data_IF_919005747950
#
_entry.id   IF_919005747950
#
_cell.length_a   1.000
_cell.length_b   1.000
_cell.length_c   1.000
_cell.angle_alpha   90.00
_cell.angle_beta   90.00
_cell.angle_gamma   90.00
#
_symmetry.space_group_name_H-M   'P 1'
#
loop_
_entity.id
_entity.type
_entity.pdbx_description
1 polymer ?
#
# COMPACT_ATOMS: atom_id res chain seq x y z
N UNK A 1 -25.34 -46.70 -6.93
CA UNK A 1 -25.91 -46.32 -5.62
C UNK A 1 -24.93 -45.13 -4.77
N UNK A 2 -24.86 -43.89 -5.44
CA UNK A 2 -25.24 -43.01 -4.81
C UNK A 2 -24.29 -42.47 -3.88
N UNK A 3 -23.34 -42.07 -3.74
CA UNK A 3 -22.61 -41.47 -2.92
C UNK A 3 -23.51 -39.58 -3.06
N UNK A 4 -23.59 -39.71 -1.65
CA UNK A 4 -24.21 -38.33 -1.54
C UNK A 4 -23.63 -37.21 -1.23
N UNK A 5 -22.38 -36.42 -2.13
CA UNK A 5 -21.44 -35.48 -2.34
C UNK A 5 -22.23 -34.71 -3.43
N UNK A 6 -23.24 -34.37 -3.13
CA UNK A 6 -23.85 -32.62 -3.51
C UNK A 6 -22.63 -31.91 -2.53
N UNK A 7 -21.57 -31.84 -3.00
CA UNK A 7 -20.72 -31.01 -2.59
C UNK A 7 -21.59 -29.53 -2.17
N UNK A 8 -21.25 -28.75 -1.29
CA UNK A 8 -21.19 -27.16 -1.44
C UNK A 8 -21.25 -26.72 -1.94
N UNK A 9 -21.64 -26.30 -3.20
CA UNK A 9 -21.10 -24.97 -4.25
C UNK A 9 -20.25 -23.95 -3.74
N UNK A 10 -18.79 -24.20 -3.69
CA UNK A 10 -18.38 -23.24 -2.73
C UNK A 10 -18.35 -21.93 -2.85
N UNK A 11 -18.92 -20.80 -2.37
CA UNK A 11 -19.53 -19.94 -2.61
C UNK A 11 -17.94 -18.76 -3.00
N UNK A 12 -18.88 -17.67 -3.90
CA UNK A 12 -17.63 -16.83 -4.57
C UNK A 12 -17.16 -15.91 -3.17
N UNK A 13 -15.90 -15.67 -2.95
CA UNK A 13 -15.34 -14.67 -1.83
C UNK A 13 -14.83 -13.39 -2.75
N UNK A 14 -15.82 -12.17 -2.48
CA UNK A 14 -15.18 -11.45 -3.32
C UNK A 14 -14.26 -10.19 -2.73
N UNK A 15 -13.11 -9.75 -2.38
CA UNK A 15 -12.65 -8.93 -1.40
C UNK A 15 -12.69 -7.27 -2.12
N UNK A 16 -12.80 -6.25 -1.79
CA UNK A 16 -12.78 -4.65 -2.06
C UNK A 16 -11.46 -4.48 -1.28
N UNK A 17 -11.43 -3.12 -1.42
CA UNK A 17 -10.56 -2.15 -0.24
C UNK A 17 -10.81 -2.37 0.54
N UNK A 18 -12.27 -2.74 1.35
CA UNK A 18 -12.21 -2.29 3.21
C UNK A 18 -12.54 -3.58 3.49
N UNK A 19 -13.51 -4.75 3.06
CA UNK A 19 -13.93 -5.62 3.78
C UNK A 19 -14.10 -6.49 2.41
N UNK A 20 -14.47 -8.14 2.64
CA UNK A 20 -14.86 -9.25 1.92
C UNK A 20 -16.39 -9.53 1.62
N UNK A 21 -17.07 -10.03 0.61
CA UNK A 21 -18.81 -10.71 0.71
C UNK A 21 -18.42 -11.87 -0.08
N UNK A 22 -19.69 -13.03 0.33
CA UNK A 22 -19.87 -13.87 -0.68
C UNK A 22 -20.56 -13.18 -1.96
N UNK A 23 -20.13 -13.78 -3.15
CA UNK A 23 -19.89 -14.06 -4.54
C UNK A 23 -20.96 -14.68 -5.05
N UNK A 24 -22.40 -15.46 -4.22
CA UNK A 24 -22.64 -16.28 -5.32
C UNK A 24 -22.28 -17.97 -5.29
N UNK A 25 -22.91 -18.51 -5.38
CA UNK A 25 -22.56 -20.08 -6.28
C UNK A 25 -22.41 -20.35 -7.67
N UNK A 26 -22.37 -18.83 -8.61
CA UNK A 26 -23.06 -19.00 -9.84
C UNK A 26 -21.47 -19.75 -10.61
N UNK A 27 -21.04 -19.46 -11.69
CA UNK A 27 -19.89 -19.44 -12.77
C UNK A 27 -19.15 -18.05 -12.69
N UNK A 28 -19.68 -16.83 -12.05
CA UNK A 28 -19.20 -15.74 -12.24
C UNK A 28 -19.44 -15.02 -10.55
N UNK A 29 -18.15 -14.30 -10.28
CA UNK A 29 -18.25 -13.52 -9.07
C UNK A 29 -19.52 -12.42 -8.39
N UNK A 30 -20.29 -12.71 -8.30
CA UNK A 30 -21.60 -11.45 -8.15
C UNK A 30 -21.69 -10.61 -7.16
N UNK A 31 -21.17 -9.69 -6.67
CA UNK A 31 -21.60 -8.43 -5.35
C UNK A 31 -22.90 -8.31 -5.52
N UNK A 32 -23.50 -8.46 -4.48
CA UNK A 32 -25.15 -7.94 -3.82
C UNK A 32 -24.60 -6.61 -4.04
N UNK A 33 -25.49 -5.32 -3.93
CA UNK A 33 -25.31 -3.52 -4.15
C UNK A 33 -25.48 -3.68 -2.17
N UNK A 34 -25.99 -4.56 -1.76
CA UNK A 34 -26.37 -3.54 -0.05
C UNK A 34 -24.97 -4.06 0.87
N UNK A 35 -23.58 -5.29 -0.61
CA UNK A 35 -22.48 -5.27 -0.14
C UNK A 35 -21.53 -4.60 -0.30
N UNK A 36 -22.14 -3.47 -1.89
CA UNK A 36 -21.20 -2.20 -2.34
C UNK A 36 -20.39 -1.15 -1.80
N UNK A 37 -20.80 -0.92 -0.96
CA UNK A 37 -20.53 0.46 0.35
C UNK A 37 -19.43 -0.73 1.53
N UNK A 38 -19.61 -1.83 1.41
CA UNK A 38 -19.03 -2.02 2.85
C UNK A 38 -17.68 -3.44 1.91
N UNK A 39 -17.96 -3.48 0.93
CA UNK A 39 -16.56 -4.09 0.20
C UNK A 39 -15.75 -2.89 -0.30
N UNK A 40 -16.68 -1.92 -1.13
CA UNK A 40 -15.44 -0.95 -1.62
C UNK A 40 -15.25 0.46 -1.29
N UNK A 41 -16.07 0.48 0.22
CA UNK A 41 -16.15 1.93 0.76
C UNK A 41 -17.15 3.40 -0.35
N UNK A 42 -18.08 2.41 -1.37
CA UNK A 42 -18.66 3.55 -2.63
C UNK A 42 -20.80 2.90 -1.95
N UNK A 43 -20.92 3.83 -2.01
CA UNK A 43 -22.89 3.78 -1.63
C UNK A 43 -23.18 4.33 -2.76
N UNK A 44 -24.13 3.13 -3.38
CA UNK A 44 -25.45 3.65 -4.36
C UNK A 44 -26.19 4.19 -4.06
N UNK A 45 -26.41 5.70 -5.07
CA UNK A 45 -27.53 6.64 -4.73
C UNK A 45 -28.32 7.08 -6.22
N UNK A 46 -29.18 7.79 -6.15
CA UNK A 46 -29.93 8.06 -7.70
C UNK A 46 -28.81 8.60 -8.41
N UNK A 47 -27.86 9.48 -8.05
CA UNK A 47 -27.14 9.98 -8.80
C UNK A 47 -26.30 9.71 -9.21
N UNK A 48 -25.63 8.46 -8.64
CA UNK A 48 -24.71 7.61 -8.91
C UNK A 48 -23.95 7.04 -7.71
N UNK A 49 -22.62 6.19 -8.05
CA UNK A 49 -21.69 5.26 -7.10
C UNK A 49 -21.20 6.87 -6.14
N UNK A 50 -21.37 6.91 -4.85
CA UNK A 50 -20.35 7.98 -4.00
C UNK A 50 -19.71 7.55 -2.62
N UNK A 51 -18.14 8.20 -2.14
CA UNK A 51 -17.82 8.02 -1.12
C UNK A 51 -17.18 9.06 -0.65
N UNK A 52 -18.02 9.46 0.43
CA UNK A 52 -17.40 10.79 1.18
C UNK A 52 -18.36 11.65 -0.26
N UNK A 53 -17.52 13.25 -0.74
CA UNK A 53 -18.06 13.67 -1.08
C UNK A 53 -17.68 13.67 -2.68
N UNK A 54 -17.21 12.56 -2.90
CA UNK A 54 -16.93 12.06 -4.53
C UNK A 54 -17.89 11.61 -4.84
N UNK A 55 -18.23 11.70 -5.97
CA UNK A 55 -19.26 10.69 -6.81
C UNK A 55 -19.33 10.47 -8.04
N UNK A 56 -19.48 8.94 -8.97
CA UNK A 56 -19.59 8.60 -9.70
C UNK A 56 -20.69 8.98 -10.46
N UNK A 57 -20.59 9.67 -11.37
CA UNK A 57 -22.27 10.15 -12.03
C UNK A 57 -22.54 8.74 -12.71
N UNK A 58 -24.26 8.82 -12.29
CA UNK A 58 -24.85 7.62 -13.20
C UNK A 58 -25.07 7.32 -14.24
N UNK A 59 -25.11 8.93 -15.02
CA UNK A 59 -24.18 8.99 -16.42
C UNK A 59 -23.14 7.95 -17.22
N UNK A 60 -22.15 8.38 -16.67
CA UNK A 60 -21.04 7.50 -16.74
C UNK A 60 -20.97 5.90 -16.57
N UNK A 61 -21.66 5.52 -15.56
CA UNK A 61 -22.07 4.26 -15.30
C UNK A 61 -22.76 3.12 -15.62
N UNK A 62 -24.17 3.91 -16.14
CA UNK A 62 -24.88 3.37 -16.83
C UNK A 62 -25.63 2.37 -16.27
N UNK A 63 -25.83 1.17 -16.42
CA UNK A 63 -26.82 0.33 -15.98
C UNK A 63 -26.03 -0.28 -14.64
N UNK A 64 -24.93 0.32 -14.39
CA UNK A 64 -24.59 -0.42 -13.00
C UNK A 64 -25.47 0.92 -12.29
N UNK A 65 -25.62 1.83 -12.46
CA UNK A 65 -25.70 2.80 -11.44
C UNK A 65 -27.24 2.41 -10.46
N UNK A 66 -28.31 1.24 -11.42
CA UNK A 66 -28.91 0.92 -10.42
C UNK A 66 -29.33 -0.34 -10.44
N UNK A 67 -28.38 -1.19 -10.39
CA UNK A 67 -28.19 -2.82 -10.90
C UNK A 67 -28.36 -3.21 -8.73
N UNK A 68 -29.11 -3.89 -8.70
CA UNK A 68 -29.13 -4.71 -7.62
C UNK A 68 -27.97 -5.52 -7.29
N UNK A 69 -27.52 -6.42 -8.35
CA UNK A 69 -26.32 -6.86 -8.07
C UNK A 69 -25.36 -6.91 -9.63
N UNK A 70 -23.90 -7.16 -9.26
CA UNK A 70 -22.79 -7.04 -10.30
C UNK A 70 -21.97 -7.81 -10.51
N UNK A 71 -21.44 -7.95 -11.58
CA UNK A 71 -20.51 -9.29 -11.33
C UNK A 71 -19.00 -8.44 -11.05
N UNK A 72 -18.14 -8.93 -10.15
CA UNK A 72 -16.06 -7.93 -9.73
C UNK A 72 -15.97 -7.22 -10.70
N UNK A 73 -16.13 -7.62 -12.12
CA UNK A 73 -15.69 -7.19 -13.27
C UNK A 73 -15.94 -5.87 -13.56
N UNK A 74 -17.91 -5.74 -13.37
CA UNK A 74 -18.62 -4.70 -13.67
C UNK A 74 -18.47 -3.68 -12.45
N UNK A 75 -17.97 -3.94 -11.20
CA UNK A 75 -18.17 -3.54 -9.99
C UNK A 75 -16.98 -2.61 -10.12
N UNK A 76 -15.37 -3.10 -10.64
CA UNK A 76 -13.96 -2.73 -10.95
C UNK A 76 -13.98 -1.25 -12.07
N UNK A 77 -14.60 -1.99 -13.09
CA UNK A 77 -15.22 -0.97 -14.33
C UNK A 77 -15.41 0.44 -14.07
N UNK A 78 -16.74 0.03 -13.25
CA UNK A 78 -17.46 1.94 -12.49
C UNK A 78 -16.56 2.36 -11.93
N UNK A 79 -15.60 1.48 -10.75
CA UNK A 79 -14.74 2.10 -10.04
C UNK A 79 -13.61 2.64 -11.15
N UNK A 80 -13.52 2.26 -12.19
CA UNK A 80 -11.70 2.75 -13.00
C UNK A 80 -10.76 1.87 -12.16
N UNK A 81 -11.01 0.60 -11.50
CA UNK A 81 -10.36 -0.13 -11.05
C UNK A 81 -10.01 -1.14 -11.26
N UNK A 82 -9.26 -2.28 -11.15
CA UNK A 82 -8.54 -3.32 -11.76
C UNK A 82 -9.04 -4.82 -11.07
N UNK A 83 -9.25 -5.73 -11.39
CA UNK A 83 -9.97 -7.44 -10.76
C UNK A 83 -9.00 -8.07 -11.00
N UNK A 84 -9.14 -8.98 -10.21
CA UNK A 84 -8.39 -10.33 -10.45
C UNK A 84 -9.02 -11.27 -10.05
N UNK A 85 -9.41 -12.27 -11.06
CA UNK A 85 -9.85 -13.56 -10.74
C UNK A 85 -9.11 -14.79 -10.72
N UNK A 86 -9.47 -15.87 -9.30
CA UNK A 86 -9.07 -17.20 -9.49
C UNK A 86 -10.53 -17.51 -9.29
N UNK A 87 -10.38 -18.33 -10.35
CA UNK A 87 -11.82 -19.51 -11.10
C UNK A 87 -11.89 -20.67 -9.99
N UNK A 88 -10.43 -21.16 -9.62
CA UNK A 88 -10.59 -22.29 -9.10
C UNK A 88 -10.93 -22.29 -7.71
N UNK A 89 -10.19 -21.70 -6.84
CA UNK A 89 -10.52 -20.94 -5.65
C UNK A 89 -11.62 -20.30 -5.43
N UNK A 90 -12.41 -20.03 -6.36
CA UNK A 90 -14.03 -18.79 -6.44
C UNK A 90 -13.56 -17.68 -5.56
N UNK A 91 -12.14 -16.98 -5.82
CA UNK A 91 -11.35 -15.57 -5.16
C UNK A 91 -11.76 -14.68 -6.35
N UNK A 92 -12.44 -13.17 -5.88
CA UNK A 92 -12.21 -12.22 -6.57
C UNK A 92 -12.00 -10.81 -5.90
N UNK A 93 -10.60 -10.18 -6.61
CA UNK A 93 -10.31 -9.06 -5.73
C UNK A 93 -10.50 -7.72 -6.87
N UNK A 94 -11.34 -7.26 -6.19
CA UNK A 94 -11.25 -5.61 -6.66
C UNK A 94 -10.84 -4.77 -5.86
N UNK A 95 -9.47 -4.54 -6.99
CA UNK A 95 -8.44 -3.07 -6.95
C UNK A 95 -8.76 -1.92 -6.26
N UNK A 96 -8.12 -1.56 -5.70
CA UNK A 96 -8.99 -0.16 -5.01
C UNK A 96 -8.43 1.09 -5.81
N UNK A 97 -9.66 1.71 -6.04
CA UNK A 97 -9.71 2.61 -6.41
C UNK A 97 -8.65 4.43 -5.92
N UNK A 98 -7.80 3.94 -6.45
CA UNK A 98 -6.41 4.96 -5.70
C UNK A 98 -6.18 5.72 -6.66
N UNK A 99 -6.15 7.12 -7.06
CA UNK A 99 -5.81 8.45 -7.39
C UNK A 99 -4.84 8.45 -6.68
N UNK A 100 -3.41 7.96 -6.20
CA UNK A 100 -2.32 8.28 -4.98
C UNK A 100 -1.93 9.88 -5.50
N UNK A 101 -2.22 10.19 -6.90
CA UNK A 101 -1.54 11.19 -7.68
C UNK A 101 -2.81 12.57 -7.35
N UNK A 102 -3.69 12.22 -7.02
CA UNK A 102 -5.11 13.29 -6.47
C UNK A 102 -5.30 13.52 -4.94
N UNK A 103 -4.99 12.14 -4.23
CA UNK A 103 -4.44 11.88 -3.31
C UNK A 103 -3.59 13.08 -2.82
N UNK A 104 -2.40 12.71 -3.04
CA UNK A 104 -1.50 13.58 -2.67
C UNK A 104 -1.29 15.20 -3.12
N UNK A 105 -1.82 15.29 -4.29
CA UNK A 105 -2.21 16.88 -5.24
C UNK A 105 -3.76 17.31 -3.99
N UNK A 106 -4.34 16.75 -3.58
CA UNK A 106 -5.17 17.30 -2.57
C UNK A 106 -4.86 18.43 -1.59
N UNK A 107 -3.91 18.10 -0.89
CA UNK A 107 -2.84 18.38 0.15
C UNK A 107 -3.27 17.39 1.51
N UNK A 108 -3.97 16.94 1.77
CA UNK A 108 -4.65 16.32 2.75
C UNK A 108 -4.80 15.08 3.10
N UNK A 109 -3.77 14.09 3.71
CA UNK A 109 -3.51 12.83 3.59
C UNK A 109 -4.30 12.21 3.82
N UNK A 110 -4.83 10.65 3.04
CA UNK A 110 -6.30 10.11 4.01
C UNK A 110 -5.73 9.41 5.00
N UNK A 111 -6.84 9.21 6.01
CA UNK A 111 -6.74 8.28 6.88
C UNK A 111 -7.37 7.03 6.50
N UNK A 112 -6.41 6.14 7.28
CA UNK A 112 -6.81 4.68 6.88
C UNK A 112 -6.65 3.82 8.82
N UNK A 113 -7.50 2.71 8.60
CA UNK A 113 -7.36 1.87 9.44
C UNK A 113 -6.16 0.57 9.08
N UNK A 114 -5.39 0.48 10.28
CA UNK A 114 -4.19 -0.44 9.99
C UNK A 114 -4.48 -1.38 11.35
N UNK A 115 -3.86 -2.33 10.96
CA UNK A 115 -3.23 -2.98 12.49
C UNK A 115 -2.15 -2.83 13.18
N UNK A 116 -2.28 -2.68 14.24
CA UNK A 116 -0.92 -2.39 15.52
C UNK A 116 0.00 -3.77 15.77
N UNK A 117 1.37 -3.57 15.89
CA UNK A 117 1.75 -4.84 16.51
C UNK A 117 1.26 -4.95 17.80
N UNK A 118 -0.02 -4.61 18.30
CA UNK A 118 -0.97 -5.02 19.23
C UNK A 118 -1.74 -5.96 18.79
N UNK A 119 -1.85 -6.17 17.53
CA UNK A 119 -3.14 -6.84 17.17
C UNK A 119 -4.23 -5.72 16.72
N UNK A 120 -4.57 -5.05 17.62
CA UNK A 120 -5.54 -4.29 17.43
C UNK A 120 -5.54 -3.01 15.82
N UNK A 121 -6.99 -2.51 15.53
CA UNK A 121 -7.44 -1.78 14.53
C UNK A 121 -6.89 -0.31 15.30
N UNK A 122 -6.18 0.61 14.51
CA UNK A 122 -6.00 1.93 14.81
C UNK A 122 -6.12 2.42 13.51
N UNK A 123 -6.29 3.87 13.96
CA UNK A 123 -6.40 5.17 12.53
C UNK A 123 -4.58 5.64 11.95
N UNK A 124 -4.38 5.79 11.54
CA UNK A 124 -2.67 6.09 10.84
C UNK A 124 -2.61 7.37 11.81
N UNK A 125 -4.04 8.48 12.36
CA UNK A 125 -3.56 9.66 12.98
C UNK A 125 -3.96 9.86 14.25
N UNK A 126 -4.06 8.70 14.70
CA UNK A 126 -4.88 8.19 15.73
C UNK A 126 -4.60 9.27 17.47
N UNK A 127 -3.46 9.37 17.16
CA UNK A 127 -2.32 9.35 18.44
C UNK A 127 -1.44 10.70 17.81
N UNK A 128 -1.72 10.83 16.68
CA UNK A 128 -0.77 11.98 15.72
C UNK A 128 -1.60 13.42 15.72
N UNK A 129 -1.46 14.37 16.82
CA UNK A 129 -1.90 15.47 17.20
C UNK A 129 -0.50 16.85 16.62
N UNK A 130 -0.64 17.23 16.36
CA UNK A 130 0.87 18.02 15.61
C UNK A 130 1.43 17.33 13.99
N UNK A 131 2.78 18.09 13.85
CA UNK A 131 3.08 17.62 12.86
C UNK A 131 3.93 16.41 12.87
N UNK A 132 3.49 15.85 12.05
CA UNK A 132 4.01 14.23 11.31
C UNK A 132 4.74 13.87 10.62
N UNK A 133 5.78 12.72 10.93
CA UNK A 133 6.54 12.51 9.88
C UNK A 133 6.20 10.29 9.95
N UNK A 134 5.42 9.71 8.79
CA UNK A 134 5.20 8.80 8.46
C UNK A 134 6.41 7.85 8.23
N UNK A 135 6.86 6.95 8.48
CA UNK A 135 7.82 6.35 7.70
C UNK A 135 7.22 4.70 7.20
N UNK A 136 7.57 4.57 5.67
CA UNK A 136 6.95 3.22 5.56
C UNK A 136 8.69 2.74 5.31
N UNK A 137 8.20 1.07 6.46
CA UNK A 137 8.82 0.41 5.66
C UNK A 137 8.91 -0.86 5.74
N UNK A 138 9.37 -2.29 5.61
CA UNK A 138 9.22 -3.59 5.84
C UNK A 138 10.68 -4.22 7.15
N UNK A 139 9.97 -5.71 7.47
CA UNK A 139 10.61 -6.65 7.84
C UNK A 139 11.61 -7.06 7.53
N UNK A 140 11.57 -6.90 6.05
CA UNK A 140 12.48 -7.74 4.88
C UNK A 140 13.43 -6.71 4.49
N UNK A 141 13.30 -5.49 4.75
CA UNK A 141 13.81 -4.28 4.03
C UNK A 141 15.53 -4.32 5.11
N UNK A 142 16.09 -3.92 4.33
CA UNK A 142 17.27 -2.93 5.51
C UNK A 142 17.16 -1.65 6.55
N UNK A 143 15.98 -1.03 5.85
CA UNK A 143 15.18 0.02 6.58
C UNK A 143 14.37 -0.45 7.83
N UNK A 144 14.32 -1.82 8.33
CA UNK A 144 13.82 -2.40 9.83
C UNK A 144 14.80 -1.49 10.56
N UNK A 145 16.89 -1.49 10.10
CA UNK A 145 17.73 -0.67 10.99
C UNK A 145 17.08 0.90 11.22
N UNK A 146 16.20 1.12 10.56
CA UNK A 146 16.45 2.92 11.16
C UNK A 146 15.23 2.99 11.48
N UNK A 147 14.32 1.96 12.59
CA UNK A 147 13.44 2.36 13.46
C UNK A 147 14.13 2.96 14.98
N UNK A 148 15.19 2.70 15.23
CA UNK A 148 16.16 3.24 16.38
C UNK A 148 16.26 4.76 16.17
N UNK A 149 16.85 4.81 15.14
CA UNK A 149 17.13 6.08 14.44
C UNK A 149 15.98 7.19 14.55
N UNK A 150 14.71 6.86 14.03
CA UNK A 150 13.43 7.70 13.78
C UNK A 150 13.28 7.63 15.55
N UNK A 151 13.05 6.98 16.15
CA UNK A 151 13.59 7.38 17.51
C UNK A 151 13.97 7.53 18.18
N UNK A 152 15.35 8.00 18.10
CA UNK A 152 16.00 9.07 18.79
C UNK A 152 15.90 10.26 18.39
N UNK A 153 15.57 10.33 17.10
CA UNK A 153 14.94 11.95 16.51
C UNK A 153 13.62 12.52 17.18
N UNK A 154 12.98 11.40 17.26
CA UNK A 154 11.69 11.68 18.30
C UNK A 154 11.85 12.02 19.86
N UNK A 155 12.70 11.44 20.71
CA UNK A 155 13.09 11.78 21.36
C UNK A 155 14.00 13.27 21.47
N UNK A 156 14.81 13.60 21.21
CA UNK A 156 15.66 14.40 20.59
C UNK A 156 14.60 15.90 20.77
N UNK A 157 13.34 15.52 20.24
CA UNK A 157 12.64 16.67 19.66
C UNK A 157 11.18 16.42 20.65
N UNK A 158 11.33 15.91 21.78
CA UNK A 158 10.11 15.43 22.66
C UNK A 158 9.57 16.80 23.45
N UNK A 159 10.46 18.18 23.39
CA UNK A 159 9.70 18.91 23.96
C UNK A 159 9.15 20.20 22.48
N UNK A 160 8.84 19.32 21.30
CA UNK A 160 7.77 20.17 20.50
C UNK A 160 6.72 19.22 20.06
N UNK A 161 5.31 19.36 19.37
CA UNK A 161 4.30 18.50 18.93
C UNK A 161 5.14 18.12 17.55
N UNK A 162 6.06 17.13 17.65
CA UNK A 162 6.02 16.11 17.11
C UNK A 162 6.06 14.58 16.94
N UNK A 163 5.11 13.97 16.11
CA UNK A 163 4.93 12.80 16.15
C UNK A 163 5.50 11.95 15.09
N UNK A 164 5.74 10.48 14.94
CA UNK A 164 6.74 9.52 14.67
C UNK A 164 5.54 8.54 13.97
N UNK A 165 5.25 7.90 13.08
CA UNK A 165 4.15 6.66 12.95
C UNK A 165 5.04 6.07 12.07
N UNK A 166 5.18 4.66 12.18
CA UNK A 166 5.91 3.70 11.84
C UNK A 166 4.36 2.79 10.53
N UNK A 167 4.61 2.72 9.19
CA UNK A 167 3.50 1.68 8.73
C UNK A 167 4.52 0.46 8.10
N UNK A 168 4.58 -0.61 8.48
CA UNK A 168 5.26 -2.01 8.00
C UNK A 168 4.52 -2.26 6.58
N UNK A 169 5.34 -2.56 5.79
CA UNK A 169 4.56 -3.34 4.28
C UNK A 169 4.70 -4.76 4.30
N UNK A 170 4.16 -5.25 5.53
CA UNK A 170 4.61 -6.91 5.54
C UNK A 170 2.81 -7.96 5.28
N UNK A 171 3.23 -8.93 5.77
CA UNK A 171 1.99 -9.70 5.09
C UNK A 171 1.60 -10.41 7.06
N UNK A 172 2.60 -9.91 7.33
CA UNK A 172 2.30 -10.49 8.99
C UNK A 172 2.90 -9.78 9.94
N UNK A 173 1.72 -9.51 11.00
CA UNK A 173 2.10 -8.41 12.70
C UNK A 173 3.23 -9.17 12.93
N UNK A 174 3.54 -10.74 13.14
CA UNK A 174 4.65 -11.27 13.53
C UNK A 174 5.90 -11.15 12.88
N UNK A 175 6.06 -11.08 11.64
CA UNK A 175 7.30 -10.53 11.24
C UNK A 175 7.92 -9.57 11.49
N UNK A 176 6.78 -8.41 12.10
CA UNK A 176 7.09 -7.06 12.60
C UNK A 176 7.43 -7.07 14.03
N UNK A 177 6.78 -7.93 14.85
CA UNK A 177 7.02 -7.59 16.15
C UNK A 177 8.57 -7.69 16.37
N UNK A 178 9.78 -8.46 16.02
CA UNK A 178 11.29 -8.12 16.54
C UNK A 178 11.69 -7.15 16.33
N UNK A 179 11.58 -6.08 15.47
CA UNK A 179 11.82 -4.49 15.14
C UNK A 179 11.08 -4.18 15.75
N UNK A 180 9.85 -3.87 16.38
CA UNK A 180 8.83 -3.01 17.12
C UNK A 180 9.03 -2.95 19.14
N UNK A 181 9.97 -4.12 19.08
CA UNK A 181 10.06 -4.41 20.41
C UNK A 181 10.55 -3.20 21.49
N UNK A 182 11.67 -2.36 20.69
CA UNK A 182 11.70 -1.39 21.40
C UNK A 182 12.22 0.22 20.94
N UNK A 183 10.44 -0.27 20.14
CA UNK A 183 9.98 1.39 19.41
C UNK A 183 8.47 2.07 20.75
N UNK A 184 9.07 3.25 20.89
CA UNK A 184 7.44 3.68 21.18
C UNK A 184 6.87 4.73 20.78
N UNK A 185 6.60 4.41 19.79
CA UNK A 185 5.85 5.33 18.77
C UNK A 185 4.87 4.63 18.22
N UNK A 186 3.77 4.55 17.43
CA UNK A 186 2.36 3.79 16.69
C UNK A 186 3.97 3.09 15.42
N UNK A 187 4.02 1.49 15.48
CA UNK A 187 3.63 0.53 14.42
C UNK A 187 2.40 -0.45 13.85
N UNK A 188 2.56 0.07 12.61
CA UNK A 188 1.15 -0.21 11.99
C UNK A 188 1.36 -1.30 10.75
N UNK A 189 0.82 -2.07 10.77
CA UNK A 189 1.33 -3.05 9.60
C UNK A 189 -0.11 -3.34 8.71
N UNK A 190 0.17 -2.92 7.36
CA UNK A 190 -0.20 -2.98 5.83
C UNK A 190 -0.24 -4.06 5.72
N UNK A 191 -0.63 -5.11 5.96
CA UNK A 191 -1.22 -6.40 5.90
C UNK A 191 -2.02 -6.51 4.32
N UNK A 192 -2.56 -5.65 3.71
CA UNK A 192 -3.46 -5.62 2.52
C UNK A 192 -3.13 -4.74 1.58
N UNK A 193 -2.05 -4.04 1.27
CA UNK A 193 -1.54 -2.83 0.40
C UNK A 193 -2.43 -1.85 0.37
N UNK A 194 -3.01 -1.53 1.79
CA UNK A 194 -3.86 -0.68 1.20
C UNK A 194 -3.05 0.72 1.77
N UNK A 195 -2.27 0.91 2.40
CA UNK A 195 -1.60 2.25 2.67
C UNK A 195 -0.39 2.29 1.73
N UNK A 196 0.02 0.98 1.10
CA UNK A 196 1.02 0.69 0.06
C UNK A 196 0.42 1.53 -1.47
N UNK A 197 -1.14 1.33 -1.80
CA UNK A 197 -2.02 1.64 -2.48
C UNK A 197 -2.67 3.03 -2.55
N UNK A 198 -2.88 3.54 -1.13
CA UNK A 198 -3.31 4.52 -1.01
C UNK A 198 -2.07 5.83 -1.28
N UNK A 199 -1.25 5.88 -0.68
CA UNK A 199 -0.12 6.62 -0.95
C UNK A 199 0.86 6.45 -2.01
N UNK A 200 0.47 5.52 -2.71
CA UNK A 200 1.45 5.05 -4.36
C UNK A 200 2.58 4.92 -4.12
N UNK A 201 2.97 4.22 -2.68
CA UNK A 201 4.40 3.33 -2.98
C UNK A 201 5.01 2.41 -3.34
N UNK A 202 6.03 2.73 -4.06
CA UNK A 202 6.47 1.58 -5.09
C UNK A 202 7.75 0.70 -4.32
N UNK A 203 8.30 1.55 -3.23
CA UNK A 203 10.03 1.05 -2.97
C UNK A 203 9.50 1.76 -1.24
N UNK A 204 10.02 0.94 -0.11
CA UNK A 204 10.75 1.22 1.81
C UNK A 204 12.40 1.32 1.13
N UNK A 205 12.64 1.90 1.94
CA UNK A 205 12.07 2.84 3.33
C UNK A 205 10.93 4.35 2.49
N UNK A 206 10.16 4.65 2.84
CA UNK A 206 9.82 5.82 1.87
C UNK A 206 9.19 6.67 3.42
N UNK A 207 9.45 7.89 3.64
CA UNK A 207 9.42 9.00 4.25
C UNK A 207 8.71 10.56 3.61
N UNK A 208 7.51 10.77 4.12
CA UNK A 208 6.67 12.03 4.29
C UNK A 208 5.78 12.60 5.28
N UNK A 209 6.24 13.61 4.90
CA UNK A 209 5.84 14.86 6.31
C UNK A 209 3.99 15.31 6.30
N UNK A 210 3.82 15.20 7.62
CA UNK A 210 2.16 16.17 7.71
C UNK A 210 2.41 17.01 8.51
N UNK A 211 1.52 18.19 8.01
CA UNK A 211 1.31 19.72 9.18
C UNK A 211 0.16 19.14 10.09
N UNK A 212 0.06 20.09 10.90
CA UNK A 212 -0.89 19.65 12.30
C UNK A 212 -2.78 19.65 11.44
N UNK A 213 -2.67 20.17 10.42
CA UNK A 213 -3.68 19.92 9.67
C UNK A 213 -3.49 18.40 8.67
N UNK A 214 -3.01 17.99 8.57
CA UNK A 214 -2.74 16.02 8.01
C UNK A 214 -2.32 16.86 6.50
N UNK A 215 -2.18 18.25 6.29
CA UNK A 215 -1.24 18.00 4.82
C UNK A 215 -0.28 17.95 4.16
N UNK A 216 0.22 16.99 3.21
CA UNK A 216 1.77 16.71 3.33
C UNK A 216 2.12 17.50 2.68
N UNK A 217 2.99 17.94 3.60
CA UNK A 217 4.10 19.27 3.11
C UNK A 217 5.55 18.65 2.79
N UNK A 218 5.86 17.69 2.97
CA UNK A 218 6.61 16.98 2.16
C UNK A 218 6.64 15.64 1.50
N UNK A 219 6.65 15.36 -0.07
CA UNK A 219 6.12 14.79 -0.92
C UNK A 219 6.99 12.84 -0.26
N UNK A 220 6.34 11.66 -0.25
CA UNK A 220 7.10 10.58 -0.21
C UNK A 220 8.62 10.21 -1.33
N UNK A 221 9.41 9.91 0.10
CA UNK A 221 10.86 9.86 -0.62
C UNK A 221 11.46 8.84 0.21
N UNK A 222 12.56 8.31 -0.46
CA UNK A 222 13.23 7.30 0.19
C UNK A 222 14.07 7.76 1.03
N UNK A 223 14.49 8.21 2.44
CA UNK A 223 15.18 8.72 3.41
C UNK A 223 15.46 8.04 4.57
N UNK A 224 16.77 8.30 4.99
CA UNK A 224 16.94 7.48 6.15
C UNK A 224 17.74 7.33 7.58
N UNK A 225 17.49 7.04 8.42
CA UNK A 225 17.44 7.62 10.11
C UNK A 225 19.35 7.69 10.34
N UNK A 226 19.62 6.63 9.61
CA UNK A 226 21.16 6.29 9.73
C UNK A 226 22.01 6.32 8.23
N UNK A 227 23.35 5.90 8.52
CA UNK A 227 23.96 5.59 7.70
C UNK A 227 25.07 4.50 7.07
N UNK A 228 24.61 3.55 7.68
CA UNK A 228 25.19 1.68 7.67
C UNK A 228 24.92 1.51 6.09
N UNK A 229 23.71 1.80 5.48
CA UNK A 229 23.79 0.96 4.18
C UNK A 229 23.69 2.25 3.10
N UNK A 230 24.60 3.43 3.27
CA UNK A 230 24.79 4.32 2.92
C UNK A 230 25.75 3.95 0.93
N UNK A 231 26.39 3.21 1.57
CA UNK A 231 27.33 2.39 0.03
C UNK A 231 26.59 1.98 -0.86
N UNK A 232 24.86 1.36 -0.51
CA UNK A 232 24.14 0.75 -1.33
C UNK A 232 23.39 1.64 -1.73
N UNK A 233 22.71 2.48 -1.20
CA UNK A 233 21.50 3.63 -1.44
C UNK A 233 21.86 5.11 -1.86
N UNK A 234 22.62 5.58 -1.35
CA UNK A 234 24.07 6.66 -2.02
C UNK A 234 23.22 7.86 -1.21
N UNK A 235 22.06 7.76 -0.31
CA UNK A 235 22.04 8.97 0.40
C UNK A 235 21.85 9.12 1.90
N UNK A 236 22.69 10.14 2.38
CA UNK A 236 23.19 10.26 3.93
C UNK A 236 21.94 10.46 4.64
N UNK A 237 21.98 10.50 6.05
CA UNK A 237 21.19 10.63 6.55
C UNK A 237 20.99 11.58 7.04
N UNK A 238 22.32 12.45 7.19
CA UNK A 238 21.90 13.73 8.21
C UNK A 238 21.30 14.97 7.37
N UNK A 239 21.53 15.15 6.01
CA UNK A 239 20.54 16.30 5.41
C UNK A 239 18.97 16.13 5.62
N UNK A 240 18.45 14.63 6.22
CA UNK A 240 17.32 14.65 6.29
C UNK A 240 16.63 14.91 7.41
N UNK A 241 17.35 14.31 8.30
CA UNK A 241 17.46 14.81 10.09
C UNK A 241 17.59 16.32 10.01
N UNK A 242 18.27 16.86 9.90
CA UNK A 242 18.19 18.12 9.80
C UNK A 242 17.33 19.12 9.36
N UNK A 243 17.06 18.73 7.98
CA UNK A 243 15.34 19.53 7.57
C UNK A 243 14.29 18.72 8.40
N UNK A 244 14.37 18.09 9.08
CA UNK A 244 13.38 17.41 9.86
C UNK A 244 13.29 18.38 10.99
N UNK A 245 14.30 18.91 11.63
CA UNK A 245 14.55 19.77 13.08
C UNK A 245 14.71 20.87 12.46
N UNK A 246 14.58 21.72 11.76
CA UNK A 246 14.44 22.96 11.12
C UNK A 246 13.21 22.99 10.77
N UNK A 247 12.05 22.32 10.09
CA UNK A 247 10.56 22.12 10.41
C UNK A 247 10.06 21.88 11.00
N UNK A 248 10.34 20.79 12.26
CA UNK A 248 9.91 21.27 13.68
C UNK A 248 10.08 22.17 14.66
N UNK A 249 11.01 23.10 14.93
CA UNK A 249 11.57 23.89 15.32
C UNK A 249 11.51 25.15 14.73
N UNK A 250 11.60 25.35 13.97
CA UNK A 250 11.01 26.72 12.82
C UNK A 250 10.89 26.84 11.83
N UNK A 251 9.57 25.79 11.78
CA UNK A 251 8.55 25.95 10.80
C UNK A 251 8.99 26.43 9.44
N UNK A 252 10.17 25.51 9.34
CA UNK A 252 11.16 25.76 7.77
C UNK A 252 11.36 24.80 6.93
N UNK A 253 10.32 24.50 5.63
CA UNK A 253 10.19 23.29 4.92
C UNK A 253 11.60 23.27 3.95
N UNK A 254 11.88 22.33 3.57
CA UNK A 254 13.37 22.69 2.31
C UNK A 254 12.89 22.77 0.92
N UNK A 255 13.27 23.66 0.42
CA UNK A 255 13.06 24.77 -0.67
C UNK A 255 12.69 23.38 -1.64
N UNK A 256 11.35 23.90 -2.50
CA UNK A 256 10.57 23.17 -3.28
C UNK A 256 11.27 21.99 -4.43
N UNK A 257 12.26 22.98 -5.01
CA UNK A 257 13.48 22.68 -6.21
C UNK A 257 14.13 21.52 -5.53
N UNK A 258 14.65 21.84 -3.76
CA UNK A 258 15.69 20.41 -3.32
C UNK A 258 14.81 19.05 -2.90
N UNK A 259 13.32 19.79 -3.06
CA UNK A 259 13.01 18.26 -2.60
C UNK A 259 12.71 17.18 -3.80
N UNK A 260 12.83 15.91 -3.65
CA UNK A 260 12.90 15.18 -4.90
C UNK A 260 11.42 15.05 -5.25
N UNK A 261 11.30 15.50 -6.33
CA UNK A 261 10.20 15.55 -7.36
C UNK A 261 9.88 14.38 -7.89
N UNK A 262 9.68 12.90 -7.19
CA UNK A 262 9.01 11.86 -7.60
C UNK A 262 7.50 12.36 -7.25
N UNK A 263 6.95 13.07 -8.68
CA UNK A 263 5.81 13.37 -9.32
C UNK A 263 5.03 11.86 -9.13
N UNK A 264 4.23 11.37 -8.11
CA UNK A 264 3.69 10.34 -8.35
C UNK A 264 2.45 10.41 -9.03
N UNK A 265 2.77 9.82 -10.27
CA UNK A 265 1.78 9.76 -11.35
C UNK A 265 0.94 8.79 -11.10
N UNK A 266 -0.34 9.24 -12.36
CA UNK A 266 -1.51 8.07 -11.98
C UNK A 266 -0.66 6.63 -12.69
N UNK A 267 -1.02 5.74 -11.84
CA UNK A 267 -0.55 4.55 -12.06
C UNK A 267 -1.06 3.99 -13.56
N UNK A 268 0.05 3.37 -14.39
CA UNK A 268 -0.50 2.48 -15.42
C UNK A 268 -1.56 1.63 -14.87
N UNK A 269 -1.95 0.80 -16.36
CA UNK A 269 -3.46 0.19 -15.99
C UNK A 269 -2.26 -1.37 -15.67
N UNK A 270 -1.24 -1.79 -16.05
CA UNK A 270 -0.53 -2.44 -15.89
C UNK A 270 0.03 -3.08 -14.32
N UNK A 271 0.17 -1.55 -13.55
CA UNK A 271 0.79 -1.24 -12.64
C UNK A 271 -0.63 -1.68 -11.84
N UNK A 272 -1.94 -1.02 -11.91
CA UNK A 272 -3.20 -1.27 -11.08
C UNK A 272 -3.38 -3.15 -10.93
N UNK A 273 -3.23 -3.76 -12.03
CA UNK A 273 -3.72 -5.06 -12.59
C UNK A 273 -2.64 -5.82 -11.45
N UNK A 274 -1.00 -5.05 -11.54
CA UNK A 274 0.05 -5.99 -11.11
C UNK A 274 -0.72 -5.88 -9.60
N UNK A 275 -0.49 -4.98 -8.92
CA UNK A 275 -1.34 -4.24 -7.25
C UNK A 275 -2.32 -5.18 -6.88
N UNK A 276 -3.33 -5.55 -7.50
CA UNK A 276 -4.68 -6.47 -8.02
C UNK A 276 -4.16 -7.57 -7.55
N UNK A 277 -3.62 -8.55 -8.56
CA UNK A 277 -3.26 -9.59 -8.52
C UNK A 277 -2.18 -10.04 -7.86
N UNK A 278 -1.25 -9.09 -7.11
CA UNK A 278 -0.71 -9.08 -5.72
C UNK A 278 -1.48 -9.50 -4.26
N UNK A 279 -2.81 -8.62 -4.17
CA UNK A 279 -3.46 -9.02 -3.20
C UNK A 279 -3.95 -10.28 -3.63
N UNK A 280 -4.71 -10.92 -4.05
CA UNK A 280 -5.31 -11.58 -4.72
C UNK A 280 -3.95 -12.87 -4.21
N UNK A 281 -3.02 -13.00 -4.78
CA UNK A 281 -1.37 -13.54 -3.97
C UNK A 281 -1.89 -13.89 -2.64
N UNK A 282 -1.83 -12.95 -1.99
CA UNK A 282 -1.88 -12.37 -0.54
C UNK A 282 -2.80 -13.26 0.16
N UNK A 283 -4.27 -13.45 -0.45
CA UNK A 283 -5.08 -14.03 -0.28
C UNK A 283 -5.22 -15.62 0.00
N UNK A 284 -4.50 -16.07 -1.39
CA UNK A 284 -4.21 -17.44 -1.55
C UNK A 284 -3.21 -18.08 -0.44
N UNK A 285 -2.35 -17.26 -0.51
CA UNK A 285 -1.44 -17.69 0.86
C UNK A 285 -2.21 -17.83 2.08
N UNK A 286 -2.77 -16.62 2.26
CA UNK A 286 -3.34 -17.14 3.83
C UNK A 286 -4.69 -18.18 3.88
N UNK A 287 -4.77 -18.22 2.72
CA UNK A 287 -5.97 -19.90 2.68
C UNK A 287 -4.99 -20.91 2.13
N UNK A 288 -3.39 -20.70 2.13
CA UNK A 288 -2.69 -22.04 1.72
C UNK A 288 -2.41 -22.71 0.47
N UNK A 289 -2.82 -22.32 -0.15
CA UNK A 289 -2.87 -22.01 -2.14
C UNK A 289 -1.36 -21.58 -2.64
N UNK A 290 -0.45 -21.94 -2.13
CA UNK A 290 1.03 -21.53 -2.23
C UNK A 290 0.96 -21.45 -3.79
N UNK A 291 1.00 -22.86 -4.80
CA UNK A 291 1.16 -22.40 -6.39
C UNK A 291 0.25 -21.58 -6.55
N UNK A 292 -0.86 -21.39 -6.63
CA UNK A 292 -1.13 -20.60 -7.01
C UNK A 292 -1.08 -18.93 -6.42
N UNK A 293 -0.51 -18.44 -5.26
CA UNK A 293 0.12 -17.40 -4.81
C UNK A 293 1.38 -17.61 -5.39
N UNK A 294 2.01 -18.36 -5.75
CA UNK A 294 3.21 -18.25 -6.67
C UNK A 294 3.10 -17.63 -8.22
N UNK A 295 2.19 -18.12 -8.64
CA UNK A 295 1.42 -17.75 -10.32
C UNK A 295 1.04 -16.05 -10.19
N UNK A 296 0.49 -15.89 -9.15
CA UNK A 296 -0.32 -14.32 -8.70
C UNK A 296 1.00 -13.05 -8.81
N UNK A 297 2.12 -13.70 -8.03
CA UNK A 297 3.37 -13.10 -7.49
C UNK A 297 4.24 -13.17 -9.34
N UNK A 298 3.90 -14.06 -9.41
CA UNK A 298 4.85 -14.08 -10.79
C UNK A 298 3.98 -13.15 -12.06
N UNK A 299 2.74 -12.71 -11.70
CA UNK A 299 1.79 -12.20 -12.67
C UNK A 299 2.24 -10.45 -12.50
N UNK A 300 2.02 -10.66 -11.10
CA UNK A 300 1.78 -9.30 -10.56
C UNK A 300 3.59 -8.24 -10.98
N UNK A 301 4.32 -8.91 -10.64
CA UNK A 301 6.41 -8.82 -10.91
C UNK A 301 6.23 -8.43 -12.46
N UNK A 302 5.67 -9.85 -13.21
CA UNK A 302 5.34 -9.53 -15.05
C UNK A 302 4.74 -7.91 -15.61
N UNK A 303 3.77 -7.65 -14.44
CA UNK A 303 2.95 -6.35 -14.75
C UNK A 303 3.79 -5.08 -14.05
N UNK A 304 4.48 -4.68 -13.48
CA UNK A 304 5.00 -4.04 -12.63
C UNK A 304 6.91 -4.21 -12.26
N UNK A 305 7.29 -4.44 -13.64
CA UNK A 305 8.80 -5.19 -12.72
C UNK A 305 9.48 -3.79 -11.99
N UNK A 306 9.17 -2.56 -12.37
CA UNK A 306 9.49 -1.60 -11.21
C UNK A 306 9.16 -1.12 -9.96
N UNK A 307 8.42 -2.04 -9.35
CA UNK A 307 7.65 -2.01 -8.35
C UNK A 307 8.12 -2.90 -7.13
N UNK A 308 9.28 -2.37 -6.36
CA UNK A 308 10.21 -2.93 -4.91
C UNK A 308 8.94 -3.29 -4.27
N UNK A 309 7.62 -2.86 -3.80
CA UNK A 309 6.69 -3.51 -2.66
C UNK A 309 6.00 -5.08 -3.39
N UNK A 310 6.24 -5.35 -4.71
CA UNK A 310 5.72 -6.37 -5.84
C UNK A 310 6.67 -7.01 -5.34
N UNK A 311 8.26 -6.75 -5.92
CA UNK A 311 8.95 -7.73 -6.85
C UNK A 311 10.00 -8.15 -5.30
N UNK A 312 10.59 -7.13 -4.05
CA UNK A 312 11.09 -7.54 -2.96
C UNK A 312 9.84 -8.37 -1.87
N UNK A 313 8.64 -8.32 -1.64
CA UNK A 313 7.64 -8.40 -1.01
C UNK A 313 7.46 -10.20 -1.72
N UNK A 314 7.18 -10.35 -2.74
CA UNK A 314 6.90 -11.74 -3.74
C UNK A 314 7.98 -12.66 -3.65
N UNK A 315 9.41 -12.00 -3.89
CA UNK A 315 10.25 -12.73 -3.11
C UNK A 315 10.02 -13.60 -2.10
N UNK A 316 9.71 -12.99 -0.60
CA UNK A 316 9.67 -13.25 0.51
C UNK A 316 8.42 -14.22 0.73
N UNK A 317 7.63 -13.91 0.15
CA UNK A 317 5.93 -14.86 0.26
C UNK A 317 6.47 -15.99 -1.02
N UNK A 318 7.39 -16.49 -1.89
CA UNK A 318 7.83 -17.16 -2.70
C UNK A 318 8.74 -17.87 -2.02
N UNK A 319 9.28 -18.00 -0.64
CA UNK A 319 10.14 -18.40 0.05
C UNK A 319 11.61 -17.86 -0.11
N UNK A 320 11.99 -16.82 -1.31
CA UNK A 320 13.40 -16.25 -2.01
C UNK A 320 13.70 -15.47 -0.76
N UNK A 321 14.75 -15.27 -1.06
CA UNK A 321 15.72 -13.63 0.07
C UNK A 321 15.58 -12.71 -0.66
N UNK A 322 14.54 -11.71 -0.02
CA UNK A 322 14.23 -10.53 -0.54
C UNK A 322 15.56 -9.13 -0.09
N UNK A 323 16.34 -9.47 0.15
CA UNK A 323 17.83 -9.06 0.66
C UNK A 323 18.97 -10.01 -0.24
N UNK A 324 19.02 -11.35 -0.82
CA UNK A 324 19.84 -12.27 -1.25
C UNK A 324 20.64 -11.26 -2.25
N UNK A 325 21.35 -12.61 -3.10
CA UNK A 325 22.28 -12.46 -4.59
C UNK A 325 21.37 -12.23 -5.52
N UNK A 326 19.96 -13.30 -5.37
CA UNK A 326 19.18 -12.53 -6.63
C UNK A 326 18.45 -11.35 -6.54
N UNK A 327 18.21 -10.88 -5.34
CA UNK A 327 18.13 -9.59 -5.53
C UNK A 327 18.54 -8.51 -6.12
N UNK A 328 19.76 -8.79 -5.58
CA UNK A 328 21.10 -7.71 -5.86
C UNK A 328 21.30 -7.65 -7.75
N UNK A 329 21.46 -9.25 -7.80
CA UNK A 329 21.62 -9.11 -9.38
C UNK A 329 20.80 -8.73 -10.66
N UNK A 330 19.70 -9.09 -10.20
CA UNK A 330 18.40 -8.10 -9.99
C UNK A 330 18.39 -7.01 -10.29
N UNK A 331 18.57 -6.22 -9.40
CA UNK A 331 19.09 -4.70 -8.72
C UNK A 331 20.28 -4.01 -9.21
N UNK A 332 21.53 -5.13 -9.96
CA UNK A 332 21.67 -4.35 -10.32
C UNK A 332 21.66 -3.93 -12.10
N UNK A 333 20.74 -4.88 -12.76
CA UNK A 333 20.19 -4.87 -13.91
C UNK A 333 19.32 -3.68 -13.81
N UNK A 334 18.55 -3.50 -12.99
CA UNK A 334 17.53 -2.53 -12.51
C UNK A 334 18.28 -0.74 -12.47
N UNK A 335 19.60 -0.81 -11.96
CA UNK A 335 20.19 0.22 -12.25
C UNK A 335 20.99 0.44 -13.03
N UNK A 336 21.17 -0.33 -14.14
CA UNK A 336 21.80 0.02 -15.59
C UNK A 336 20.76 0.62 -16.38
N UNK A 337 18.99 -0.18 -16.21
CA UNK A 337 18.37 0.55 -16.83
C UNK A 337 17.68 2.06 -16.82
N UNK A 338 18.02 2.34 -15.23
CA UNK A 338 17.22 3.34 -14.74
C UNK A 338 18.96 4.66 -14.69
N UNK A 339 20.24 4.13 -14.44
CA UNK A 339 21.04 5.50 -15.16
C UNK A 339 21.89 5.31 -13.11
N UNK A 340 21.10 4.63 -12.43
CA UNK A 340 22.02 4.63 -10.29
C UNK A 340 21.41 3.90 -9.64
N UNK A 341 21.79 4.21 -8.67
CA UNK A 341 21.14 3.20 -7.76
C UNK A 341 19.80 4.00 -7.34
N UNK A 342 18.68 2.97 -6.18
CA UNK A 342 17.65 3.83 -5.89
C UNK A 342 17.60 5.25 -5.32
N UNK A 343 17.69 6.08 -5.97
CA UNK A 343 17.70 7.13 -5.95
C UNK A 343 16.28 7.01 -6.05
N UNK A 344 15.03 8.27 -5.41
CA UNK A 344 13.92 8.79 -5.66
C UNK A 344 13.98 9.03 -7.81
N UNK A 345 14.47 8.42 -8.43
CA UNK A 345 14.78 8.92 -10.19
C UNK A 345 13.55 8.80 -10.67
N UNK A 346 13.67 10.24 -10.60
CA UNK A 346 12.53 10.95 -11.90
C UNK A 346 12.18 10.06 -13.00
N UNK A 347 10.86 9.20 -13.24
CA UNK A 347 10.87 8.50 -14.65
C UNK A 347 11.40 9.42 -15.83
N UNK A 348 12.09 9.67 -16.51
CA UNK A 348 12.00 10.18 -17.90
C UNK A 348 10.85 10.07 -18.39
N UNK A 349 10.17 11.42 -18.71
CA UNK A 349 8.96 11.94 -19.62
C UNK A 349 8.91 11.18 -20.91
#
# INVERSE_FOLDING_TARGET
MTDCYLGRMKTWTIIGESASAPGGTGSNPMLAVHDLERVTGWEQKPEGWCRGTECIPASLIGPAAQATQLSAAKVAEALGAAVAIDQKHRIAVIGTRVDASRTLRSGKAPDLSLLGVDGAQHGLFDNAAGKTMVVAFSSWCGCRYDLPGWKALKDELAGSSFNVVAVAIDESVQDVLPWAENIDYPVLVDTDRAFADTYGLTNVPTVFWLDEERNIVRQPSAEFSDDQFTEIHGVASAPHLDAVRHWVLNDQLPDAESQPTEQIGELSKDQRQARTEFRLALELQRLGFEDAARARVALADRLAPDDFTIWRAGMKLTGEDPFGAEFFDRYTEWQQRHGGPLQVVASPL
#
